data_IF_952281065842
#
_entry.id   IF_952281065842
#
_cell.length_a   1.000
_cell.length_b   1.000
_cell.length_c   1.000
_cell.angle_alpha   90.00
_cell.angle_beta   90.00
_cell.angle_gamma   90.00
#
_symmetry.space_group_name_H-M   'P 1'
#
loop_
_entity.id
_entity.type
_entity.pdbx_description
1 polymer ?
#
# COMPACT_ATOMS: atom_id res chain seq x y z
N UNK A 1 30.74 4.23 9.39
CA UNK A 1 29.62 3.80 8.15
C UNK A 1 29.75 5.07 7.20
N UNK A 2 30.79 6.23 7.75
CA UNK A 2 30.40 7.47 6.74
C UNK A 2 31.72 8.00 5.52
N UNK A 3 32.44 7.16 6.06
CA UNK A 3 33.31 6.91 4.71
C UNK A 3 32.91 7.31 3.08
N UNK A 4 32.23 5.90 2.72
CA UNK A 4 31.90 5.92 1.26
C UNK A 4 30.76 6.93 1.18
N UNK A 5 29.60 7.15 1.93
CA UNK A 5 28.76 8.59 1.37
C UNK A 5 29.44 9.81 1.47
N UNK A 6 30.78 10.02 2.40
CA UNK A 6 31.09 10.99 2.08
C UNK A 6 31.97 11.63 0.62
N UNK A 7 32.19 10.12 -0.08
CA UNK A 7 32.71 10.22 -1.57
C UNK A 7 31.90 10.53 -2.15
N UNK A 8 30.75 10.09 -1.99
CA UNK A 8 29.77 10.35 -2.94
C UNK A 8 29.22 12.18 -3.16
N UNK A 9 29.08 12.70 -2.10
CA UNK A 9 29.20 14.25 -1.61
C UNK A 9 30.30 14.63 -2.24
N UNK A 10 31.40 14.23 -2.68
CA UNK A 10 32.78 14.57 -2.90
C UNK A 10 32.19 14.72 -4.81
N UNK A 11 31.91 13.66 -4.86
CA UNK A 11 31.45 13.81 -6.41
C UNK A 11 30.64 14.33 -7.45
N UNK A 12 29.48 14.92 -6.27
CA UNK A 12 28.48 15.90 -6.77
C UNK A 12 28.74 17.06 -8.03
N UNK A 13 28.58 17.25 -9.12
CA UNK A 13 29.02 18.34 -9.48
C UNK A 13 28.69 19.91 -9.41
N UNK A 14 30.06 20.73 -9.43
CA UNK A 14 29.66 22.14 -9.20
C UNK A 14 28.55 22.87 -10.23
N UNK A 15 27.89 23.17 -9.60
CA UNK A 15 26.56 23.71 -10.68
C UNK A 15 27.25 25.12 -10.80
N UNK A 16 27.27 25.92 -11.85
CA UNK A 16 27.71 27.58 -12.12
C UNK A 16 26.39 28.23 -12.02
N UNK A 17 25.15 27.59 -12.38
CA UNK A 17 23.71 27.93 -12.63
C UNK A 17 22.81 27.43 -11.25
N UNK A 18 22.08 27.99 -10.42
CA UNK A 18 21.51 27.80 -9.51
C UNK A 18 20.47 26.64 -10.04
N UNK A 19 19.59 27.54 -11.16
CA UNK A 19 18.72 27.29 -11.69
C UNK A 19 18.70 25.62 -12.19
N UNK A 20 19.49 25.33 -12.76
CA UNK A 20 19.80 24.11 -13.61
C UNK A 20 20.14 23.19 -12.35
N UNK A 21 20.73 23.46 -11.31
CA UNK A 21 20.93 22.82 -10.15
C UNK A 21 19.68 22.29 -9.45
N UNK A 22 18.92 23.02 -9.04
CA UNK A 22 17.25 23.30 -8.67
C UNK A 22 16.73 22.05 -10.22
N UNK A 23 16.66 22.49 -11.01
CA UNK A 23 15.90 21.30 -12.01
C UNK A 23 17.02 20.10 -12.27
N UNK A 24 17.84 19.98 -12.16
CA UNK A 24 18.52 18.43 -11.39
C UNK A 24 18.45 17.93 -10.01
N UNK A 25 18.15 18.80 -9.32
CA UNK A 25 17.93 17.97 -8.43
C UNK A 25 16.63 17.92 -8.47
N UNK A 26 15.40 18.12 -8.75
CA UNK A 26 13.93 17.95 -9.05
C UNK A 26 13.83 16.65 -9.83
N UNK A 27 14.97 16.21 -10.87
CA UNK A 27 14.83 15.74 -11.57
C UNK A 27 15.69 14.48 -11.13
N UNK A 28 16.48 14.26 -9.84
CA UNK A 28 17.18 13.12 -9.41
C UNK A 28 16.09 12.44 -8.39
N UNK A 29 15.73 13.61 -7.25
CA UNK A 29 14.03 13.12 -6.34
C UNK A 29 13.34 12.53 -7.34
N UNK A 30 13.10 13.10 -8.10
CA UNK A 30 11.74 12.37 -9.05
C UNK A 30 12.11 11.02 -9.55
N UNK A 31 12.92 10.37 -9.91
CA UNK A 31 14.14 9.57 -10.75
C UNK A 31 14.14 8.27 -9.11
N UNK A 32 14.68 8.77 -7.96
CA UNK A 32 14.71 8.62 -7.05
C UNK A 32 13.24 8.14 -6.35
N UNK A 33 12.69 8.79 -6.19
CA UNK A 33 11.01 8.67 -5.52
C UNK A 33 10.10 7.25 -6.45
N UNK A 34 10.72 7.21 -8.01
CA UNK A 34 10.44 6.27 -9.02
C UNK A 34 10.68 4.59 -8.78
N UNK A 35 12.19 5.01 -8.91
CA UNK A 35 12.78 3.39 -8.29
C UNK A 35 12.38 3.29 -6.80
N UNK A 36 12.79 4.14 -5.80
CA UNK A 36 12.01 3.69 -4.69
C UNK A 36 10.61 3.07 -4.72
N UNK A 37 9.38 3.45 -5.39
CA UNK A 37 8.26 2.65 -5.42
C UNK A 37 8.14 1.83 -6.41
N UNK A 38 8.78 1.46 -7.23
CA UNK A 38 8.99 0.62 -8.15
C UNK A 38 9.49 -0.96 -7.27
N UNK A 39 10.19 -0.92 -6.65
CA UNK A 39 10.58 -1.98 -5.45
C UNK A 39 9.47 -2.83 -4.65
N UNK A 40 8.33 -1.81 -4.67
CA UNK A 40 7.38 -2.77 -3.66
C UNK A 40 6.27 -3.67 -4.65
N UNK A 41 5.52 -4.22 -3.59
CA UNK A 41 5.16 -5.59 -4.39
C UNK A 41 3.77 -4.64 -5.15
N UNK A 42 2.89 -5.87 -6.04
CA UNK A 42 2.25 -5.02 -7.11
C UNK A 42 0.89 -4.76 -5.85
N UNK A 43 0.33 -5.29 -5.03
CA UNK A 43 -0.47 -4.91 -4.04
C UNK A 43 -0.53 -3.65 -4.04
N UNK A 44 0.65 -2.95 -3.62
CA UNK A 44 0.83 -1.28 -3.88
C UNK A 44 0.52 -0.73 -4.68
N UNK A 45 0.14 -1.13 -6.02
CA UNK A 45 -0.08 -0.23 -7.51
C UNK A 45 -0.72 0.55 -7.41
N UNK A 46 -1.98 0.91 -6.58
CA UNK A 46 -2.99 1.77 -6.41
C UNK A 46 -2.16 3.05 -5.65
N UNK A 47 -1.28 2.76 -4.83
CA UNK A 47 -0.82 3.57 -3.98
C UNK A 47 0.71 4.47 -4.98
N UNK A 48 0.96 3.65 -5.81
CA UNK A 48 2.16 3.74 -6.55
C UNK A 48 1.55 4.74 -7.73
N UNK A 49 0.68 4.83 -8.62
CA UNK A 49 0.62 5.01 -9.43
C UNK A 49 -0.34 6.65 -8.87
N UNK A 50 -1.35 6.56 -7.69
CA UNK A 50 -1.58 7.50 -7.08
C UNK A 50 -0.14 9.15 -6.49
N UNK A 51 0.57 8.22 -5.79
CA UNK A 51 1.48 9.15 -5.99
C UNK A 51 2.38 9.70 -7.49
N UNK A 52 2.61 8.99 -8.21
CA UNK A 52 3.30 9.23 -9.38
C UNK A 52 2.16 10.13 -10.11
N UNK A 53 1.16 10.20 -10.40
CA UNK A 53 0.47 11.03 -11.00
C UNK A 53 0.41 12.26 -10.21
N UNK A 54 0.81 12.39 -9.29
CA UNK A 54 0.62 13.96 -8.34
C UNK A 54 1.32 14.91 -9.12
N UNK A 55 0.42 16.20 -9.62
CA UNK A 55 1.39 17.20 -9.71
C UNK A 55 1.13 18.48 -8.45
N UNK A 56 2.21 18.75 -8.01
CA UNK A 56 3.49 18.74 -8.34
C UNK A 56 3.97 17.18 -7.60
N UNK A 57 4.84 16.75 -8.38
CA UNK A 57 5.27 15.64 -7.37
C UNK A 57 5.71 15.47 -6.20
N UNK A 58 4.82 14.87 -5.09
CA UNK A 58 5.20 14.83 -3.80
C UNK A 58 6.70 14.56 -2.73
N UNK A 59 7.20 15.13 -1.93
CA UNK A 59 8.39 14.27 -1.16
C UNK A 59 8.83 13.38 -1.10
N UNK A 60 9.73 12.79 -1.07
CA UNK A 60 9.65 11.94 -0.22
C UNK A 60 8.82 11.04 1.05
N UNK A 61 9.26 12.29 2.01
CA UNK A 61 8.51 12.19 3.41
C UNK A 61 6.93 12.18 3.28
N UNK A 62 6.30 13.00 2.64
CA UNK A 62 4.73 12.73 1.67
C UNK A 62 4.45 11.15 1.14
N UNK A 63 5.23 11.05 0.63
CA UNK A 63 5.32 9.51 0.07
C UNK A 63 5.20 8.50 0.52
N UNK A 64 6.17 8.54 1.88
CA UNK A 64 6.05 7.63 2.93
C UNK A 64 5.45 7.64 3.35
N UNK A 65 4.87 8.62 3.60
CA UNK A 65 3.65 9.05 4.75
C UNK A 65 2.66 8.65 4.51
N UNK A 66 2.32 8.41 3.32
CA UNK A 66 1.07 7.73 2.39
C UNK A 66 0.84 6.32 2.29
N UNK A 67 2.82 5.45 2.26
CA UNK A 67 2.78 4.52 1.81
C UNK A 67 2.48 3.47 3.10
N UNK A 68 2.85 3.92 4.04
CA UNK A 68 3.16 3.76 5.65
C UNK A 68 1.14 3.89 6.13
N UNK A 69 0.59 4.64 5.78
CA UNK A 69 -0.97 4.62 6.21
C UNK A 69 -1.21 3.48 5.20
N UNK A 70 -1.31 3.72 4.06
CA UNK A 70 -1.84 2.05 3.02
C UNK A 70 -1.12 0.97 3.58
N UNK A 71 -0.12 0.20 4.64
CA UNK A 71 0.29 -0.62 5.14
C UNK A 71 -0.76 -0.67 6.91
N UNK A 72 -0.73 0.41 7.03
CA UNK A 72 -1.12 0.18 8.69
C UNK A 72 -2.84 0.22 8.38
N UNK A 73 -3.57 0.35 6.79
CA UNK A 73 -5.01 0.20 6.45
C UNK A 73 -4.91 -1.32 5.88
N UNK A 74 -3.89 -1.59 5.42
CA UNK A 74 -4.43 -3.14 4.88
C UNK A 74 -4.41 -4.35 6.27
N UNK A 75 -3.16 -3.61 6.75
CA UNK A 75 -2.93 -4.70 8.11
C UNK A 75 -4.16 -4.92 8.74
N UNK A 76 -4.99 -3.52 9.02
CA UNK A 76 -6.21 -3.16 10.16
C UNK A 76 -7.77 -3.88 9.16
N UNK A 77 -7.64 -3.82 8.16
CA UNK A 77 -8.92 -4.56 7.09
C UNK A 77 -8.72 -6.51 7.34
N UNK A 78 -7.64 -6.60 7.36
CA UNK A 78 -7.47 -8.21 7.16
C UNK A 78 -7.50 -8.45 8.87
N UNK A 79 -6.86 -7.95 9.45
CA UNK A 79 -7.92 -8.45 10.85
C UNK A 79 -8.79 -8.28 11.25
N UNK A 80 -9.76 -7.33 10.23
CA UNK A 80 -11.34 -7.31 11.15
C UNK A 80 -11.74 -8.38 10.09
N UNK A 81 -11.58 -9.20 8.37
CA UNK A 81 -11.84 -10.16 8.02
C UNK A 81 -11.44 -11.20 8.66
N UNK A 82 -10.19 -11.44 9.44
CA UNK A 82 -10.41 -12.65 10.72
C UNK A 82 -11.13 -12.63 11.45
N UNK A 83 -11.45 -11.50 12.28
CA UNK A 83 -12.90 -11.24 13.22
C UNK A 83 -14.04 -12.00 12.65
N UNK A 84 -15.00 -11.36 11.28
CA UNK A 84 -15.96 -11.64 10.53
C UNK A 84 -16.37 -13.42 10.34
N UNK A 85 -14.40 -13.98 10.27
CA UNK A 85 -15.14 -15.22 9.58
C UNK A 85 -15.57 -16.12 10.71
N UNK A 86 -14.61 -15.69 11.53
CA UNK A 86 -14.86 -16.87 12.92
C UNK A 86 -16.90 -16.45 13.80
N UNK A 87 -17.31 -15.25 13.28
CA UNK A 87 -18.74 -15.23 13.72
C UNK A 87 -19.69 -15.98 12.64
N UNK A 88 -19.18 -15.77 11.34
CA UNK A 88 -20.15 -16.22 10.60
C UNK A 88 -20.43 -17.94 10.31
N UNK A 89 -19.00 -18.36 11.01
CA UNK A 89 -19.22 -20.08 11.18
C UNK A 89 -20.17 -20.50 12.70
N UNK A 90 -19.73 -19.55 13.25
CA UNK A 90 -20.10 -19.66 14.86
C UNK A 90 -22.17 -19.77 14.75
N UNK A 91 -22.55 -18.89 14.12
CA UNK A 91 -23.80 -18.03 14.07
C UNK A 91 -24.39 -19.40 12.97
N UNK A 92 -23.68 -20.23 12.56
CA UNK A 92 -24.25 -21.41 11.41
C UNK A 92 -24.39 -22.31 11.78
N UNK A 93 -23.82 -22.79 13.34
CA UNK A 93 -24.11 -24.41 13.96
C UNK A 93 -24.93 -24.16 15.61
N UNK A 94 -26.53 -23.02 15.33
CA UNK A 94 -27.05 -23.59 16.41
C UNK A 94 -28.63 -23.40 15.81
N UNK A 95 -29.44 -24.89 15.99
CA UNK A 95 -30.70 -25.28 15.63
C UNK A 95 -30.81 -26.36 14.66
N UNK A 96 -30.13 -27.45 14.56
CA UNK A 96 -31.69 -28.44 14.17
C UNK A 96 -31.78 -29.38 14.86
N UNK A 97 -33.51 -28.66 15.31
CA UNK A 97 -34.21 -29.88 16.14
C UNK A 97 -34.79 -30.75 15.35
N UNK A 98 -34.77 -31.99 16.36
CA UNK A 98 -35.64 -33.00 15.52
C UNK A 98 -36.53 -33.30 15.34
N UNK A 99 -37.09 -34.42 14.36
CA UNK A 99 -38.47 -34.78 13.95
C UNK A 99 -39.42 -34.03 13.99
N UNK A 100 -39.91 -34.11 11.88
CA UNK A 100 -41.59 -34.04 12.11
C UNK A 100 -42.07 -34.66 10.63
N UNK A 101 -42.83 -35.65 11.14
CA UNK A 101 -43.41 -36.34 10.26
C UNK A 101 -43.87 -36.08 8.65
N UNK A 102 -43.45 -37.14 7.90
CA UNK A 102 -43.63 -36.24 6.13
C UNK A 102 -45.15 -36.62 6.17
N UNK A 103 -46.55 -35.52 5.95
CA UNK A 103 -47.16 -35.91 5.22
C UNK A 103 -47.05 -36.22 3.82
N UNK A 104 -47.47 -37.94 3.76
CA UNK A 104 -47.71 -38.14 2.00
C UNK A 104 -48.92 -37.09 1.95
N UNK A 105 -48.53 -36.40 0.50
CA UNK A 105 -49.07 -35.63 -0.57
C UNK A 105 -50.27 -36.64 -1.28
N UNK A 106 -51.28 -36.40 -0.79
CA UNK A 106 -52.61 -37.65 -1.96
C UNK A 106 -53.33 -36.16 -2.88
N UNK A 107 -52.42 -35.53 -3.71
CA UNK A 107 -53.77 -34.90 -5.00
C UNK A 107 -52.29 -35.34 -6.18
N UNK A 108 -53.62 -35.56 -7.03
CA UNK A 108 -52.88 -36.44 -8.56
C UNK A 108 -52.55 -35.89 -9.01
#
# INVERSE_FOLDING_TARGET
>A
MSYYWGLLAVSEPKWLCQEDQTLFTAYRDKLRLTQFLMAFKDDFEPTRASILNRQPLPSLDIALSKLIFEETRRLSITSQQSSFIIAATSSASLQRPDNSKRPRCIHC
#
